data_IF_450406349906
#
_entry.id   IF_450406349906
#
_cell.length_a   1.000
_cell.length_b   1.000
_cell.length_c   1.000
_cell.angle_alpha   90.00
_cell.angle_beta   90.00
_cell.angle_gamma   90.00
#
_symmetry.space_group_name_H-M   'P 1'
#
loop_
_entity.id
_entity.type
_entity.pdbx_description
1 polymer ?
#
# COMPACT_ATOMS: atom_id res chain seq x y z
N UNK A 1 24.19 -6.31 6.91
CA UNK A 1 22.92 -5.87 7.05
C UNK A 1 21.79 -7.25 6.80
N UNK A 2 20.76 -7.84 7.98
CA UNK A 2 20.11 -8.47 7.95
C UNK A 2 19.30 -8.85 6.55
N UNK A 3 19.10 -10.22 5.75
CA UNK A 3 18.53 -10.46 4.42
C UNK A 3 17.19 -9.93 4.70
N UNK A 4 16.59 -10.13 5.69
CA UNK A 4 14.89 -9.66 5.84
C UNK A 4 14.95 -7.64 6.48
N UNK A 5 15.77 -7.39 6.91
CA UNK A 5 15.73 -6.12 7.13
C UNK A 5 15.49 -5.25 5.32
N UNK A 6 16.82 -6.24 4.73
CA UNK A 6 16.25 -5.22 3.40
C UNK A 6 15.26 -5.97 2.83
N UNK A 7 14.87 -7.04 2.71
CA UNK A 7 13.86 -6.75 1.72
C UNK A 7 12.55 -6.09 2.34
N UNK A 8 12.50 -6.26 3.91
CA UNK A 8 11.43 -4.93 4.27
C UNK A 8 11.50 -3.80 4.53
N UNK A 9 12.52 -2.74 3.76
CA UNK A 9 13.44 -1.90 3.27
C UNK A 9 12.91 -1.64 2.21
N UNK A 10 12.95 -2.33 1.21
CA UNK A 10 12.83 -2.43 -0.02
C UNK A 10 11.32 -2.54 -0.23
N UNK A 11 10.76 -3.51 0.30
CA UNK A 11 9.25 -3.36 0.21
C UNK A 11 8.06 -1.80 0.60
N UNK A 12 8.54 -1.21 1.67
CA UNK A 12 8.21 -0.41 1.79
C UNK A 12 8.34 0.99 1.05
N UNK A 13 9.76 1.04 0.77
CA UNK A 13 10.53 1.96 -0.45
C UNK A 13 9.37 1.95 -1.76
N UNK A 14 9.07 0.74 -2.28
CA UNK A 14 8.62 0.81 -3.82
C UNK A 14 6.66 0.99 -3.22
N UNK A 15 5.98 0.76 -1.89
CA UNK A 15 5.26 1.15 -1.60
C UNK A 15 5.03 2.74 -0.98
N UNK A 16 5.74 3.42 -0.47
CA UNK A 16 6.10 4.56 -0.94
C UNK A 16 6.15 5.45 -2.25
N UNK A 17 6.70 4.80 -3.17
CA UNK A 17 6.78 5.44 -4.09
C UNK A 17 5.47 4.94 -5.21
N UNK A 18 4.58 3.63 -4.85
CA UNK A 18 3.35 3.94 -5.61
C UNK A 18 2.47 5.11 -4.70
N UNK A 19 2.40 5.37 -3.71
CA UNK A 19 1.88 6.57 -3.61
C UNK A 19 1.89 7.96 -3.33
N UNK A 20 3.29 8.13 -3.62
CA UNK A 20 4.19 9.70 -4.34
C UNK A 20 3.39 9.67 -5.59
N UNK A 21 3.87 8.81 -6.77
CA UNK A 21 2.76 8.80 -7.94
C UNK A 21 1.11 9.32 -7.86
N UNK A 22 1.07 8.22 -6.85
CA UNK A 22 -0.63 8.14 -6.55
C UNK A 22 -1.11 9.93 -6.37
N UNK A 23 0.03 10.56 -5.39
CA UNK A 23 -0.33 11.66 -4.97
C UNK A 23 0.02 12.73 -6.42
N UNK A 24 1.36 12.59 -6.91
CA UNK A 24 1.42 13.69 -8.03
C UNK A 24 0.92 13.20 -9.09
N UNK A 25 0.05 12.06 -9.68
CA UNK A 25 -1.32 12.12 -10.18
C UNK A 25 -2.57 13.11 -9.83
N UNK A 26 -2.89 13.15 -8.66
CA UNK A 26 -3.80 13.75 -8.22
C UNK A 26 -4.26 14.97 -8.09
N UNK A 27 -2.44 15.79 -7.48
CA UNK A 27 -1.93 17.32 -7.24
C UNK A 27 -2.23 17.74 -8.84
N UNK A 28 -1.99 17.00 -9.77
CA UNK A 28 -1.79 17.43 -11.06
C UNK A 28 -3.38 17.70 -11.64
N UNK A 29 -4.59 17.40 -10.92
CA UNK A 29 -5.83 17.95 -11.46
C UNK A 29 -5.90 19.54 -11.28
N UNK A 30 -5.88 19.99 -11.80
CA UNK A 30 -6.42 21.92 -11.51
C UNK A 30 -7.62 21.67 -11.14
N UNK A 31 -8.33 21.53 -10.84
CA UNK A 31 -9.84 21.66 -10.29
C UNK A 31 -9.95 20.70 -9.39
N UNK A 32 -10.29 21.30 -8.42
CA UNK A 32 -10.84 20.02 -7.09
C UNK A 32 -12.45 19.55 -7.37
N UNK A 33 -12.91 20.07 -8.08
CA UNK A 33 -14.24 19.21 -8.47
C UNK A 33 -13.99 18.34 -9.82
N UNK A 34 -13.58 18.70 -10.59
CA UNK A 34 -13.05 17.63 -11.83
C UNK A 34 -11.88 16.20 -10.98
N UNK A 35 -11.06 16.48 -10.10
CA UNK A 35 -10.66 15.54 -9.17
C UNK A 35 -11.50 14.56 -8.08
N UNK A 36 -12.71 14.88 -7.73
CA UNK A 36 -13.74 14.55 -7.31
C UNK A 36 -14.42 13.94 -7.87
N UNK A 37 -14.87 14.34 -9.18
CA UNK A 37 -15.19 13.66 -9.90
C UNK A 37 -14.86 12.49 -10.53
N UNK A 38 -13.47 12.03 -10.94
CA UNK A 38 -12.74 11.50 -11.42
C UNK A 38 -12.97 10.52 -10.24
N UNK A 39 -12.49 10.73 -8.75
CA UNK A 39 -12.19 9.61 -7.62
C UNK A 39 -13.39 9.25 -7.24
N UNK A 40 -14.34 9.77 -7.85
CA UNK A 40 -16.11 8.98 -7.55
C UNK A 40 -16.72 8.21 -8.58
N UNK A 41 -15.96 8.34 -9.82
CA UNK A 41 -16.25 7.62 -10.77
C UNK A 41 -15.73 5.67 -10.93
N UNK A 42 -16.26 4.85 -11.33
CA UNK A 42 -15.91 3.57 -11.19
C UNK A 42 -14.45 3.24 -11.08
N UNK A 43 -13.70 3.94 -12.48
CA UNK A 43 -12.14 3.52 -12.26
C UNK A 43 -11.46 4.03 -11.05
N UNK A 44 -11.90 5.56 -10.90
CA UNK A 44 -11.07 5.98 -9.38
C UNK A 44 -11.44 5.53 -8.27
N UNK A 45 -12.59 5.00 -8.08
CA UNK A 45 -12.85 4.24 -6.74
C UNK A 45 -12.21 2.73 -6.69
N UNK A 46 -11.91 2.00 -7.90
CA UNK A 46 -11.39 0.68 -7.88
C UNK A 46 -9.78 0.86 -7.59
N UNK A 47 -9.43 2.51 -8.71
CA UNK A 47 -8.09 2.78 -8.12
C UNK A 47 -7.80 2.84 -6.72
N UNK A 48 -8.33 3.66 -5.99
CA UNK A 48 -8.12 4.21 -4.52
C UNK A 48 -8.50 2.59 -3.87
N UNK A 49 -9.48 1.47 -4.25
CA UNK A 49 -9.55 0.27 -3.15
C UNK A 49 -8.19 -0.42 -3.59
N UNK A 50 -7.50 -0.15 -4.76
CA UNK A 50 -5.90 -1.09 -5.07
C UNK A 50 -5.28 -0.30 -4.50
N UNK A 51 -4.65 0.91 -4.13
CA UNK A 51 -4.02 1.51 -3.14
C UNK A 51 -4.49 1.59 -1.42
N UNK A 52 -5.65 1.10 -1.16
CA UNK A 52 -5.91 0.77 0.14
C UNK A 52 -5.48 -0.47 0.05
N UNK A 53 -5.35 -1.59 -0.54
CA UNK A 53 -4.37 -2.80 -0.54
C UNK A 53 -3.08 -2.88 -0.42
N UNK A 54 -2.67 -1.88 -1.27
CA UNK A 54 -0.89 -1.77 -1.16
C UNK A 54 -0.89 -1.11 0.60
N UNK A 55 -1.68 -0.17 0.66
CA UNK A 55 -1.69 0.42 2.49
C UNK A 55 -1.68 -0.67 3.37
N UNK A 56 -2.64 -1.39 3.36
CA UNK A 56 -2.81 -2.97 4.15
C UNK A 56 -1.60 -3.23 4.14
N UNK A 57 -0.91 -3.84 3.42
CA UNK A 57 0.30 -4.51 2.75
C UNK A 57 1.14 -3.83 4.03
N UNK A 58 1.52 -2.29 3.65
CA UNK A 58 2.34 -1.77 5.20
C UNK A 58 1.75 -1.78 6.71
N UNK A 59 0.82 -2.15 6.43
CA UNK A 59 0.75 -2.37 7.93
C UNK A 59 0.94 -3.68 8.45
N UNK A 60 0.56 -4.56 7.86
CA UNK A 60 0.51 -6.16 7.67
C UNK A 60 2.59 -6.12 7.64
N UNK A 61 3.04 -5.58 7.08
CA UNK A 61 4.89 -5.46 7.29
C UNK A 61 5.37 -4.58 8.36
N UNK A 62 4.27 -3.54 9.03
CA UNK A 62 4.18 -2.87 10.49
C UNK A 62 4.27 -4.04 11.51
N UNK A 63 2.60 -4.64 11.74
CA UNK A 63 2.81 -5.38 13.04
C UNK A 63 3.56 -7.03 12.76
N UNK A 64 4.07 -7.02 11.33
CA UNK A 64 5.13 -8.40 11.34
C UNK A 64 6.59 -7.81 12.04
N UNK A 65 7.02 -7.10 11.69
CA UNK A 65 8.15 -6.23 11.92
C UNK A 65 8.06 -6.04 13.68
N UNK A 66 6.75 -5.55 14.44
CA UNK A 66 6.84 -5.50 15.76
C UNK A 66 6.93 -6.75 16.36
N UNK A 67 6.42 -7.68 15.94
CA UNK A 67 6.07 -8.83 16.63
C UNK A 67 7.43 -10.06 16.62
N UNK A 68 8.04 -9.78 15.19
CA UNK A 68 9.64 -10.02 15.45
C UNK A 68 10.72 -9.37 16.20
N UNK A 69 10.22 -8.25 16.88
CA UNK A 69 11.43 -6.80 17.28
C UNK A 69 12.26 -7.19 16.25
N UNK A 70 11.85 -6.62 15.01
CA UNK A 70 12.92 -6.24 13.65
C UNK A 70 12.74 -4.72 13.76
N UNK A 71 12.66 -4.07 14.06
CA UNK A 71 12.39 -2.87 13.54
C UNK A 71 13.82 -1.58 13.71
N UNK A 72 14.09 -1.00 12.81
CA UNK A 72 15.06 -0.14 13.53
C UNK A 72 14.73 1.66 12.49
N UNK A 73 15.47 2.16 13.23
CA UNK A 73 15.17 3.71 12.64
C UNK A 73 14.60 4.05 11.53
N UNK A 74 15.10 3.64 10.67
CA UNK A 74 14.85 3.62 9.09
C UNK A 74 13.83 3.35 8.52
N UNK A 75 13.03 1.64 9.13
CA UNK A 75 12.38 1.30 8.69
C UNK A 75 10.76 2.26 9.21
N UNK A 76 11.00 2.24 10.96
CA UNK A 76 10.23 3.22 11.08
C UNK A 76 9.93 4.64 10.38
N UNK A 77 10.84 5.39 10.29
CA UNK A 77 11.29 6.48 9.09
C UNK A 77 10.40 6.36 7.68
N UNK A 78 10.39 5.17 7.41
CA UNK A 78 10.25 4.73 6.14
C UNK A 78 8.74 5.03 6.22
N UNK A 79 8.03 3.95 7.27
CA UNK A 79 6.51 3.74 7.42
C UNK A 79 5.73 4.86 7.70
N UNK A 80 6.83 6.10 8.80
CA UNK A 80 5.96 7.34 8.53
C UNK A 80 5.86 8.27 7.32
N UNK A 81 6.38 7.94 6.45
CA UNK A 81 6.58 8.41 5.08
C UNK A 81 5.25 7.97 4.85
N UNK A 82 4.88 6.53 4.43
CA UNK A 82 4.27 5.86 3.95
C UNK A 82 2.77 6.18 4.38
N UNK A 83 2.47 6.50 6.11
CA UNK A 83 1.21 6.68 6.10
C UNK A 83 1.16 8.27 5.85
N UNK A 84 2.32 9.25 6.00
CA UNK A 84 2.08 10.68 5.38
C UNK A 84 1.58 11.02 3.67
N UNK A 85 1.92 10.09 2.88
CA UNK A 85 2.00 10.14 1.84
C UNK A 85 0.44 9.32 1.61
N UNK A 86 -0.20 8.24 2.11
CA UNK A 86 -1.50 7.51 2.43
C UNK A 86 -2.43 8.78 2.64
N UNK A 87 -2.01 9.31 4.10
CA UNK A 87 -3.42 10.58 4.56
C UNK A 87 -3.19 11.53 3.49
N UNK A 88 -2.25 11.93 2.60
CA UNK A 88 -2.27 13.09 1.64
C UNK A 88 -3.66 12.60 0.52
N UNK A 89 -3.15 10.83 0.39
CA UNK A 89 -4.30 10.82 -0.77
C UNK A 89 -5.76 10.72 -0.34
N UNK A 90 -5.75 10.28 1.43
CA UNK A 90 -7.31 10.35 1.74
C UNK A 90 -7.74 12.13 1.80
N UNK A 91 -7.25 12.93 2.30
CA UNK A 91 -7.13 14.31 1.96
C UNK A 91 -7.79 14.58 1.25
N UNK A 92 -7.60 14.19 -0.48
CA UNK A 92 -8.82 13.99 -1.65
C UNK A 92 -10.31 13.71 -1.91
N UNK A 93 -10.36 12.45 -0.53
CA UNK A 93 -11.19 12.12 -0.70
C UNK A 93 -12.16 12.66 0.46
N UNK A 94 -11.63 13.37 1.14
CA UNK A 94 -12.53 14.23 2.35
C UNK A 94 -13.88 14.88 2.18
N UNK A 95 -14.23 14.97 1.03
CA UNK A 95 -15.94 15.37 0.52
C UNK A 95 -16.41 14.52 0.02
N UNK A 96 -16.17 12.99 -0.20
CA UNK A 96 -17.10 11.88 -0.62
C UNK A 96 -17.28 10.92 0.68
N UNK A 97 -17.95 10.67 1.55
CA UNK A 97 -17.74 10.05 2.64
C UNK A 97 -18.56 8.37 2.16
N UNK A 98 -18.98 8.49 0.93
CA UNK A 98 -19.50 6.70 0.94
C UNK A 98 -17.57 6.31 0.81
N UNK A 99 -16.69 6.53 -0.17
CA UNK A 99 -15.87 5.84 -0.68
C UNK A 99 -14.73 6.27 0.20
N UNK A 100 -15.07 6.78 1.45
CA UNK A 100 -13.96 6.70 2.85
C UNK A 100 -14.17 5.38 3.59
N UNK A 101 -15.59 5.06 3.47
CA UNK A 101 -16.18 3.82 4.10
C UNK A 101 -15.81 2.49 3.56
N UNK A 102 -15.88 2.49 2.16
CA UNK A 102 -15.68 1.36 1.84
C UNK A 102 -14.34 1.51 1.56
N UNK A 103 -13.02 2.10 1.64
CA UNK A 103 -12.14 1.87 1.60
C UNK A 103 -11.67 0.87 3.32
N UNK A 104 -12.39 1.86 4.46
CA UNK A 104 -11.94 0.70 5.58
C UNK A 104 -12.66 -0.25 5.62
N UNK A 105 -13.95 -0.86 5.03
CA UNK A 105 -14.66 -1.98 4.96
C UNK A 105 -13.65 -3.19 4.38
N UNK A 106 -13.51 -2.87 3.35
CA UNK A 106 -12.86 -3.80 2.31
C UNK A 106 -11.97 -4.68 3.29
N UNK A 107 -12.40 -6.17 3.20
CA UNK A 107 -11.12 -6.38 3.93
C UNK A 107 -11.02 -8.62 3.24
N UNK A 108 -9.79 -8.72 3.38
CA UNK A 108 -9.32 -10.29 3.09
C UNK A 108 -9.48 -10.22 1.14
N UNK A 109 -8.63 -9.97 0.60
CA UNK A 109 -8.42 -11.03 -0.17
C UNK A 109 -7.51 -12.20 0.01
N UNK A 110 -8.24 -13.67 -0.79
CA UNK A 110 -7.95 -14.74 0.25
C UNK A 110 -6.40 -15.38 -0.45
N UNK A 111 -5.89 -16.37 0.42
CA UNK A 111 -4.61 -16.82 0.62
C UNK A 111 -4.41 -17.50 -1.02
N UNK A 112 -3.31 -17.15 -1.36
CA UNK A 112 -2.48 -18.34 -2.53
C UNK A 112 -1.28 -19.41 -2.04
N UNK A 113 -1.09 -20.37 -2.31
CA UNK A 113 0.01 -21.06 -2.52
C UNK A 113 1.09 -21.09 -3.02
N UNK A 114 2.01 -20.87 -3.13
CA UNK A 114 3.20 -21.06 -3.90
C UNK A 114 4.51 -21.58 -3.74
N UNK A 115 5.38 -22.61 -4.11
CA UNK A 115 6.16 -22.98 -3.47
C UNK A 115 6.19 -23.61 -2.48
N UNK A 116 5.07 -23.93 -1.96
CA UNK A 116 4.98 -24.65 -0.42
C UNK A 116 4.45 -23.39 0.80
N UNK A 117 4.78 -22.12 0.59
CA UNK A 117 4.50 -21.17 1.23
C UNK A 117 3.10 -20.35 0.78
N UNK A 118 2.20 -20.13 1.82
CA UNK A 118 1.13 -19.31 1.95
C UNK A 118 1.19 -17.82 1.93
N UNK A 119 0.68 -17.31 1.17
CA UNK A 119 0.96 -15.69 0.58
C UNK A 119 -0.50 -15.34 0.75
N UNK A 120 -0.68 -13.86 0.81
CA UNK A 120 -1.81 -12.97 0.83
C UNK A 120 -1.97 -13.00 -1.45
N UNK A 121 -3.08 -12.68 -1.58
CA UNK A 121 -3.09 -12.49 -3.33
C UNK A 121 -2.72 -10.97 -3.01
N UNK A 122 -2.71 -10.20 -2.00
CA UNK A 122 -2.50 -8.64 -2.46
C UNK A 122 -0.87 -8.63 -2.03
N UNK A 123 -0.28 -8.95 -1.49
CA UNK A 123 0.92 -9.42 -0.86
C UNK A 123 1.35 -9.95 -2.36
N UNK A 124 1.41 -11.15 -2.34
CA UNK A 124 2.04 -11.84 -3.74
C UNK A 124 1.95 -10.76 -4.86
N UNK A 125 0.98 -10.30 -5.14
CA UNK A 125 0.69 -9.10 -6.78
C UNK A 125 1.59 -7.89 -6.42
N UNK A 126 1.48 -7.81 -5.10
CA UNK A 126 2.56 -6.17 -5.01
C UNK A 126 3.88 -6.86 -4.88
N UNK A 127 4.04 -7.61 -4.39
CA UNK A 127 5.69 -8.32 -4.28
C UNK A 127 6.17 -8.14 -5.95
N UNK A 128 5.56 -9.05 -6.80
CA UNK A 128 6.11 -9.55 -8.16
C UNK A 128 5.84 -8.14 -8.73
N UNK A 129 5.19 -7.47 -8.87
CA UNK A 129 4.86 -6.36 -9.72
C UNK A 129 5.70 -4.92 -9.55
N UNK A 130 5.83 -4.86 -8.31
CA UNK A 130 6.47 -3.97 -7.71
C UNK A 130 7.68 -3.73 -7.06
N UNK A 131 8.20 -4.81 -6.37
CA UNK A 131 9.30 -5.25 -5.56
C UNK A 131 10.38 -5.47 -6.29
N UNK A 132 9.97 -7.32 -6.71
CA UNK A 132 11.08 -8.05 -7.40
C UNK A 132 10.07 -9.38 -7.72
N UNK A 133 10.66 -9.82 -9.28
CA UNK A 133 10.05 -10.90 -10.09
C UNK A 133 10.29 -11.91 -9.56
N UNK A 134 10.77 -12.12 -8.12
CA UNK A 134 10.75 -13.50 -7.84
C UNK A 134 9.76 -13.34 -6.15
N UNK A 135 9.28 -14.25 -5.92
CA UNK A 135 8.24 -14.19 -4.50
C UNK A 135 9.17 -14.63 -3.57
N UNK A 136 9.58 -14.66 -2.08
CA UNK A 136 10.75 -14.82 -1.70
C UNK A 136 10.05 -15.88 -0.73
N UNK A 137 10.90 -16.94 -1.32
CA UNK A 137 11.21 -18.55 -1.00
C UNK A 137 11.04 -18.81 0.63
N UNK A 138 9.71 -19.25 1.24
CA UNK A 138 10.07 -20.11 2.73
C UNK A 138 11.12 -20.69 2.29
N UNK A 139 12.07 -20.98 3.69
CA UNK A 139 13.19 -21.23 4.17
C UNK A 139 12.49 -22.53 4.92
#
# INVERSE_FOLDING_TARGET
MNSEAAHLMRCLQQIHKVFINANEILAGISQPSVCSEVLLSAPGTAYMLGLSEVYRVSKRLEEGMKARKAESEALLHCLRKVDLAWNNLLSFLAFGHSVFQMLVSSGNSDPIMYEGSCYHASCANFWLNCVDATLPGGT
#
